data_IF_776389440161
#
_entry.id   IF_776389440161
#
_cell.length_a   1.000
_cell.length_b   1.000
_cell.length_c   1.000
_cell.angle_alpha   90.00
_cell.angle_beta   90.00
_cell.angle_gamma   90.00
#
_symmetry.space_group_name_H-M   'P 1'
#
loop_
_entity.id
_entity.type
_entity.pdbx_description
1 polymer ?
#
# COMPACT_ATOMS: atom_id res chain seq x y z
N UNK A 1 15.43 19.90 -11.70
CA UNK A 1 15.04 18.90 -10.24
C UNK A 1 13.23 19.49 -10.07
N UNK A 2 13.49 20.38 -9.99
CA UNK A 2 11.44 21.16 -9.86
C UNK A 2 10.57 20.17 -10.70
N UNK A 3 10.90 20.72 -12.29
CA UNK A 3 9.69 19.94 -13.23
C UNK A 3 9.22 18.64 -13.11
N UNK A 4 10.12 17.78 -12.57
CA UNK A 4 9.70 16.20 -12.13
C UNK A 4 8.35 16.14 -11.47
N UNK A 5 8.73 16.78 -10.20
CA UNK A 5 7.31 17.06 -9.21
C UNK A 5 6.58 17.92 -9.19
N UNK A 6 7.01 19.34 -10.11
CA UNK A 6 5.84 20.51 -10.14
C UNK A 6 4.90 20.04 -11.41
N UNK A 7 5.12 19.34 -12.42
CA UNK A 7 4.33 19.02 -13.38
C UNK A 7 4.07 17.60 -13.39
N UNK A 8 3.83 17.28 -12.21
CA UNK A 8 3.12 16.02 -11.47
C UNK A 8 1.29 16.17 -11.78
N UNK A 9 0.87 15.42 -12.46
CA UNK A 9 -0.74 15.42 -12.99
C UNK A 9 -1.63 15.95 -11.45
N UNK A 10 -1.99 17.07 -11.37
CA UNK A 10 -3.20 17.57 -10.20
C UNK A 10 -4.28 16.14 -10.02
N UNK A 11 -4.61 15.46 -10.62
CA UNK A 11 -5.38 14.51 -10.59
C UNK A 11 -4.35 13.18 -9.47
N UNK A 12 -3.26 13.33 -9.43
CA UNK A 12 -2.67 12.23 -8.44
C UNK A 12 -3.04 12.59 -7.16
N UNK A 13 -2.55 14.07 -7.01
CA UNK A 13 -2.74 14.31 -5.38
C UNK A 13 -3.97 14.76 -5.05
N UNK A 14 -5.25 14.99 -5.40
CA UNK A 14 -6.43 15.19 -5.39
C UNK A 14 -6.80 14.42 -4.36
N UNK A 15 -7.27 14.98 -3.09
CA UNK A 15 -7.81 14.02 -1.67
C UNK A 15 -9.24 13.27 -2.20
N UNK A 16 -9.37 12.27 -1.82
CA UNK A 16 -10.75 11.48 -2.03
C UNK A 16 -11.31 10.25 -1.28
N UNK A 17 -12.13 10.85 -0.73
CA UNK A 17 -12.98 10.01 0.46
C UNK A 17 -13.42 8.56 -0.30
N UNK A 18 -13.06 7.56 -0.02
CA UNK A 18 -14.33 6.66 -0.18
C UNK A 18 -14.91 5.67 1.21
N UNK A 19 -15.89 5.43 1.14
CA UNK A 19 -16.19 4.61 2.65
C UNK A 19 -16.67 3.01 2.23
N UNK A 20 -15.66 2.42 2.92
CA UNK A 20 -15.85 1.28 3.09
C UNK A 20 -16.74 0.57 4.74
N UNK A 21 -17.07 -0.78 4.60
CA UNK A 21 -17.39 -1.71 5.26
C UNK A 21 -16.39 -2.18 6.05
N UNK A 22 -15.90 -1.94 7.30
CA UNK A 22 -15.00 -3.09 7.93
C UNK A 22 -15.42 -3.04 9.08
N UNK A 23 -16.02 -4.83 9.44
CA UNK A 23 -16.68 -5.32 10.08
C UNK A 23 -17.81 -4.94 10.35
N UNK A 24 -18.59 -4.51 9.49
CA UNK A 24 -19.81 -3.65 9.12
C UNK A 24 -20.51 -2.11 9.73
N UNK A 25 -19.02 -1.52 10.60
CA UNK A 25 -18.98 -0.54 10.24
C UNK A 25 -18.47 0.28 8.97
N UNK A 26 -19.46 1.86 8.86
CA UNK A 26 -19.03 1.94 7.75
C UNK A 26 -17.70 3.05 7.94
N UNK A 27 -16.85 2.93 7.61
CA UNK A 27 -15.15 3.87 7.73
C UNK A 27 -15.52 4.84 6.21
N UNK A 28 -15.01 5.93 6.72
CA UNK A 28 -15.08 7.19 5.91
C UNK A 28 -13.52 6.86 5.64
N UNK A 29 -12.29 6.97 4.35
CA UNK A 29 -11.14 6.68 4.06
C UNK A 29 -10.92 7.47 3.27
N UNK A 30 -10.01 8.84 3.57
CA UNK A 30 -9.46 9.93 2.40
C UNK A 30 -8.05 9.78 2.36
N UNK A 31 -7.87 9.60 0.98
CA UNK A 31 -6.68 9.39 0.23
C UNK A 31 -6.49 10.14 -0.68
N UNK A 32 -5.39 10.62 -1.10
CA UNK A 32 -4.76 11.10 -2.85
C UNK A 32 -5.16 10.07 -3.74
N UNK A 33 -5.53 10.06 -4.99
CA UNK A 33 -5.96 9.33 -5.85
C UNK A 33 -4.43 8.14 -6.08
N UNK A 34 -3.42 9.03 -6.29
CA UNK A 34 -2.26 7.94 -6.44
C UNK A 34 -2.00 6.60 -5.35
N UNK A 35 -2.22 6.91 -4.00
CA UNK A 35 -3.06 6.03 -2.97
C UNK A 35 -3.68 5.40 -3.63
N UNK A 36 -5.16 5.41 -3.59
CA UNK A 36 -6.00 4.61 -4.29
C UNK A 36 -5.62 3.60 -5.47
N UNK A 37 -5.03 4.28 -6.51
CA UNK A 37 -4.57 3.85 -7.75
C UNK A 37 -3.68 2.37 -7.17
N UNK A 38 -2.16 2.69 -6.34
CA UNK A 38 -1.61 1.56 -5.88
C UNK A 38 -2.20 0.54 -4.93
N UNK A 39 -3.58 0.58 -4.26
CA UNK A 39 -3.76 0.06 -3.60
C UNK A 39 -4.90 -1.20 -4.47
N UNK A 40 -5.52 -0.40 -5.66
CA UNK A 40 -5.92 -1.14 -6.74
C UNK A 40 -5.06 -2.37 -7.17
N UNK A 41 -3.85 -1.59 -7.48
CA UNK A 41 -2.49 -2.63 -8.18
C UNK A 41 -2.18 -3.75 -7.55
N UNK A 42 -2.19 -3.41 -6.18
CA UNK A 42 -1.62 -4.58 -4.58
C UNK A 42 -3.01 -5.47 -4.72
N UNK A 43 -4.50 -5.09 -4.80
CA UNK A 43 -5.07 -5.66 -4.95
C UNK A 43 -5.34 -6.83 -5.92
N UNK A 44 -5.56 -6.12 -7.20
CA UNK A 44 -5.28 -7.18 -8.40
C UNK A 44 -4.24 -8.03 -8.33
N UNK A 45 -3.29 -7.47 -8.00
CA UNK A 45 -1.76 -9.25 -7.76
C UNK A 45 -2.28 -10.07 -7.09
N UNK A 46 -3.39 -9.67 -5.95
CA UNK A 46 -3.65 -11.06 -5.71
C UNK A 46 -4.90 -11.40 -5.66
N UNK A 47 -5.55 -10.95 -6.81
CA UNK A 47 -6.78 -11.17 -7.29
C UNK A 47 -8.32 -10.66 -6.30
N UNK A 48 -7.84 -9.76 -5.19
CA UNK A 48 -8.60 -8.92 -4.54
C UNK A 48 -9.20 -8.13 -5.34
N UNK A 49 -9.98 -6.99 -4.83
CA UNK A 49 -10.65 -5.94 -4.91
C UNK A 49 -9.85 -5.10 -3.81
N UNK A 50 -9.86 -3.17 -4.18
CA UNK A 50 -9.63 -2.77 -3.27
C UNK A 50 -10.27 -2.97 -1.76
N UNK A 51 -11.12 -2.91 -1.86
CA UNK A 51 -12.30 -3.06 -0.24
C UNK A 51 -11.85 -4.60 0.10
N UNK A 52 -11.61 -5.89 -0.86
CA UNK A 52 -10.86 -6.75 -0.02
C UNK A 52 -9.44 -6.44 0.91
N UNK A 53 -8.72 -6.16 -0.11
CA UNK A 53 -7.04 -5.81 0.38
C UNK A 53 -7.47 -4.80 1.36
N UNK A 54 -8.04 -3.81 1.65
CA UNK A 54 -7.57 -3.02 2.79
C UNK A 54 -8.52 -4.03 3.99
N UNK A 55 -9.64 -4.53 4.04
CA UNK A 55 -10.25 -5.03 5.16
C UNK A 55 -9.41 -6.05 5.43
N UNK A 56 -8.58 -7.16 4.44
CA UNK A 56 -7.71 -7.82 5.15
C UNK A 56 -6.02 -7.12 5.73
N UNK A 57 -6.42 -6.27 5.44
CA UNK A 57 -5.01 -5.41 6.05
C UNK A 57 -5.31 -4.82 7.21
N UNK A 58 -6.21 -4.34 7.33
CA UNK A 58 -6.60 -4.00 8.58
C UNK A 58 -7.38 -4.99 9.74
N UNK A 59 -7.70 -6.18 9.51
CA UNK A 59 -7.77 -7.49 10.44
C UNK A 59 -6.17 -7.95 10.82
N UNK A 60 -5.09 -8.08 9.74
CA UNK A 60 -4.24 -8.02 9.93
C UNK A 60 -3.36 -7.45 10.70
N UNK A 61 -3.45 -6.25 10.83
CA UNK A 61 -2.96 -5.07 11.58
C UNK A 61 -3.60 -5.03 12.93
N UNK A 62 -4.39 -5.45 13.14
CA UNK A 62 -5.11 -5.34 14.26
C UNK A 62 -4.78 -6.66 15.09
N UNK A 63 -4.73 -7.20 14.39
CA UNK A 63 -4.06 -9.14 15.13
C UNK A 63 -2.85 -9.08 15.43
N UNK A 64 -1.83 -8.24 14.76
CA UNK A 64 -0.75 -8.03 15.29
C UNK A 64 -0.35 -6.68 16.30
N UNK A 65 -1.09 -5.83 16.31
CA UNK A 65 -0.84 -4.62 17.09
C UNK A 65 -1.67 -4.68 18.05
N UNK A 66 -2.77 -5.21 18.35
CA UNK A 66 -3.99 -5.01 19.30
C UNK A 66 -4.84 -4.07 19.06
N UNK A 67 -4.21 -2.95 18.00
CA UNK A 67 -4.90 -1.37 18.18
C UNK A 67 -4.23 -0.92 16.85
N UNK A 68 -5.18 -0.28 16.10
CA UNK A 68 -5.20 0.71 14.78
C UNK A 68 -5.73 2.00 15.13
N UNK A 69 -4.07 3.10 15.37
CA UNK A 69 -4.69 4.86 15.41
C UNK A 69 -4.51 5.30 13.74
N UNK A 70 -3.75 5.72 13.21
CA UNK A 70 -3.97 6.15 11.96
C UNK A 70 -4.38 5.06 11.25
N UNK A 71 -4.98 4.44 10.38
CA UNK A 71 -5.09 3.85 9.59
C UNK A 71 -5.22 4.04 8.36
N UNK A 72 -5.40 5.38 7.90
CA UNK A 72 -5.44 6.03 6.79
C UNK A 72 -3.62 6.50 6.11
N UNK A 73 -3.12 6.43 7.26
CA UNK A 73 -1.40 6.78 7.10
C UNK A 73 -0.97 5.21 7.07
N UNK A 74 -1.17 4.32 7.26
CA UNK A 74 -0.81 3.10 7.59
C UNK A 74 -0.81 2.76 5.77
N UNK A 75 -2.41 2.92 5.38
CA UNK A 75 -2.31 2.50 4.05
C UNK A 75 -1.17 3.18 2.98
N UNK A 76 -1.38 4.88 3.20
CA UNK A 76 0.09 5.42 2.51
C UNK A 76 1.33 5.08 2.47
N UNK A 77 1.44 4.25 3.72
CA UNK A 77 3.02 3.98 4.20
C UNK A 77 2.88 2.18 3.43
N UNK A 78 2.03 1.45 3.13
CA UNK A 78 1.67 0.78 2.54
C UNK A 78 2.12 0.38 0.96
N UNK A 79 1.65 1.56 0.62
CA UNK A 79 1.79 2.04 -0.82
C UNK A 79 3.87 2.22 -1.36
N UNK A 80 3.78 3.14 -0.20
CA UNK A 80 5.60 4.11 -0.69
C UNK A 80 6.09 2.64 -0.33
N UNK A 81 5.95 1.39 0.66
CA UNK A 81 7.01 0.49 0.63
C UNK A 81 6.68 -0.98 0.06
N UNK A 82 5.24 -0.92 -0.90
CA UNK A 82 5.21 -1.70 -1.88
C UNK A 82 6.12 -0.70 -3.06
N UNK A 83 6.56 -0.07 -3.81
CA UNK A 83 7.06 0.83 -4.36
C UNK A 83 8.66 0.32 -4.14
N UNK A 84 8.93 0.78 -3.15
CA UNK A 84 10.45 1.11 -2.65
C UNK A 84 10.87 -0.51 -2.78
N UNK A 85 10.13 -1.46 -2.13
CA UNK A 85 10.45 -3.35 -2.42
C UNK A 85 10.33 -3.57 -3.70
N UNK A 86 9.73 -2.84 -4.88
CA UNK A 86 9.92 -2.99 -6.05
C UNK A 86 11.50 -2.73 -6.49
N UNK A 87 11.41 -1.31 -6.07
CA UNK A 87 13.11 -0.98 -6.42
C UNK A 87 13.77 -1.31 -5.91
N UNK A 88 14.39 -1.95 -4.69
CA UNK A 88 15.12 -3.03 -4.03
C UNK A 88 15.31 -4.24 -4.93
N UNK A 89 14.36 -4.62 -5.49
CA UNK A 89 14.35 -6.27 -6.45
C UNK A 89 13.29 -7.35 -5.40
N UNK A 90 13.24 -6.91 -3.92
CA UNK A 90 12.46 -7.86 -2.99
C UNK A 90 11.13 -8.12 -3.78
N UNK A 91 10.31 -7.26 -4.62
CA UNK A 91 9.21 -7.70 -5.17
C UNK A 91 9.35 -7.46 -6.88
N UNK A 92 8.87 -8.14 -7.32
CA UNK A 92 8.57 -7.96 -8.82
C UNK A 92 8.03 -7.14 -9.13
N UNK A 93 8.35 -6.22 -10.10
CA UNK A 93 8.11 -5.18 -11.12
C UNK A 93 7.19 -5.42 -11.59
N UNK A 94 7.43 -7.08 -12.69
CA UNK A 94 5.98 -7.38 -13.27
C UNK A 94 4.49 -7.51 -12.28
N UNK A 95 3.63 -7.16 -12.89
CA UNK A 95 1.99 -6.64 -12.16
C UNK A 95 1.30 -8.18 -12.44
N UNK A 96 1.79 -8.49 -13.11
CA UNK A 96 0.78 -9.56 -13.66
C UNK A 96 1.27 -10.57 -12.66
N UNK A 97 2.08 -10.93 -11.60
CA UNK A 97 2.83 -11.93 -10.81
C UNK A 97 2.21 -11.95 -9.75
N UNK A 98 1.73 -12.38 -8.39
CA UNK A 98 1.13 -12.24 -7.27
C UNK A 98 2.08 -11.91 -5.79
N UNK A 99 1.48 -11.09 -5.40
CA UNK A 99 2.23 -10.69 -4.36
C UNK A 99 2.28 -12.12 -3.23
N UNK A 100 1.58 -12.85 -3.34
CA UNK A 100 1.22 -14.52 -2.56
C UNK A 100 2.50 -15.23 -3.10
N UNK A 101 3.56 -15.03 -2.11
CA UNK A 101 4.59 -16.17 -3.12
C UNK A 101 6.16 -15.83 -2.59
N UNK A 102 6.46 -14.24 -2.00
CA UNK A 102 7.41 -14.00 -1.33
C UNK A 102 7.96 -13.81 -0.23
N UNK A 103 6.87 -14.82 0.81
CA UNK A 103 7.35 -15.15 2.01
C UNK A 103 8.81 -15.90 2.02
N UNK A 104 9.95 -14.84 1.95
CA UNK A 104 10.88 -15.25 2.45
C UNK A 104 12.25 -14.42 1.66
N UNK A 105 12.44 -13.22 1.60
CA UNK A 105 13.49 -12.48 1.80
C UNK A 105 14.20 -12.25 2.78
N UNK A 106 14.43 -12.80 3.85
CA UNK A 106 15.77 -12.20 4.45
C UNK A 106 15.96 -10.92 4.22
N UNK A 107 16.14 -10.34 4.85
CA UNK A 107 16.66 -9.07 4.87
C UNK A 107 18.22 -8.97 4.34
N UNK A 108 18.88 -9.09 3.73
CA UNK A 108 20.38 -9.32 3.28
C UNK A 108 20.93 -8.18 3.78
N UNK A 109 21.48 -8.26 5.69
CA UNK A 109 22.40 -7.58 6.22
C UNK A 109 22.71 -6.67 5.11
N UNK A 110 23.14 -5.92 4.79
CA UNK A 110 23.83 -4.27 4.01
C UNK A 110 24.47 -3.96 5.07
N UNK A 111 25.74 -4.93 5.69
CA UNK A 111 26.52 -4.48 6.62
C UNK A 111 26.91 -2.73 6.12
N UNK A 112 26.55 -2.03 7.13
CA UNK A 112 27.40 -0.65 7.21
C UNK A 112 28.50 -0.86 7.89
N UNK A 113 29.68 -0.98 7.11
CA UNK A 113 30.98 -0.86 7.44
C UNK A 113 31.42 0.74 7.30
N UNK A 114 31.57 0.95 8.47
CA UNK A 114 32.29 2.32 8.92
C UNK A 114 33.30 2.56 8.03
#
# INVERSE_FOLDING_TARGET
MCEIFIKADPGLYESRARSLRLHGVVTSIRLENIFWNVLEEIAQRDSMNTNQLITKLYDELIAYRGQIDNFSSFLRVCCLRYTSLMLDGEITTDKHLPLAGLHNVKPETKGFMI
#
